data_IF_877612795215
#
_entry.id   IF_877612795215
#
_cell.length_a   1.000
_cell.length_b   1.000
_cell.length_c   1.000
_cell.angle_alpha   90.00
_cell.angle_beta   90.00
_cell.angle_gamma   90.00
#
_symmetry.space_group_name_H-M   'P 1'
#
loop_
_entity.id
_entity.type
_entity.pdbx_description
1 polymer ?
#
# COMPACT_ATOMS: atom_id res chain seq x y z
N UNK A 1 -8.37 13.05 3.44
CA UNK A 1 -7.46 12.29 2.57
C UNK A 1 -7.79 11.80 1.53
N UNK A 2 -6.62 10.90 1.15
CA UNK A 2 -6.45 10.91 -0.28
C UNK A 2 -7.26 9.63 -0.69
N UNK A 3 -7.72 8.62 0.02
CA UNK A 3 -8.58 7.47 -0.03
C UNK A 3 -9.95 8.19 0.20
N UNK A 4 -10.34 8.72 0.89
CA UNK A 4 -11.63 9.11 1.52
C UNK A 4 -12.36 10.11 -0.25
N UNK A 5 -11.04 10.98 -0.34
CA UNK A 5 -11.37 12.02 -1.51
C UNK A 5 -11.01 11.83 -2.75
N UNK A 6 -11.19 10.27 -2.97
CA UNK A 6 -10.82 9.81 -4.49
C UNK A 6 -12.13 8.98 -4.66
N UNK A 7 -13.18 9.09 -5.34
CA UNK A 7 -14.54 8.83 -5.71
C UNK A 7 -14.21 7.33 -6.04
N UNK A 8 -13.45 6.61 -7.14
CA UNK A 8 -13.14 5.49 -7.17
C UNK A 8 -12.89 4.63 -6.13
N UNK A 9 -11.93 5.00 -5.63
CA UNK A 9 -11.24 4.19 -4.01
C UNK A 9 -12.64 4.43 -2.63
N UNK A 10 -13.16 5.37 -2.87
CA UNK A 10 -14.07 5.51 -1.69
C UNK A 10 -15.38 4.38 -1.77
N UNK A 11 -15.56 4.17 -3.41
CA UNK A 11 -16.35 3.49 -3.81
C UNK A 11 -16.11 2.00 -3.12
N UNK A 12 -14.66 1.47 -3.73
CA UNK A 12 -14.04 0.47 -2.85
C UNK A 12 -14.27 0.54 -1.66
N UNK A 13 -14.16 1.06 -0.60
CA UNK A 13 -14.28 1.24 0.92
C UNK A 13 -15.86 1.22 1.11
N UNK A 14 -16.87 1.66 0.33
CA UNK A 14 -17.61 1.36 0.68
C UNK A 14 -18.43 -0.08 0.54
N UNK A 15 -17.32 -0.74 -0.90
CA UNK A 15 -18.27 -2.05 -1.20
C UNK A 15 -17.28 -3.30 -0.39
N UNK A 16 -16.37 -3.07 0.83
CA UNK A 16 -15.73 -3.76 1.43
C UNK A 16 -16.46 -3.37 2.76
N UNK A 17 -16.45 -2.13 3.44
CA UNK A 17 -16.94 -2.19 4.68
C UNK A 17 -18.15 -2.19 5.31
N UNK A 18 -18.83 -1.50 3.58
CA UNK A 18 -20.65 -1.67 3.76
C UNK A 18 -21.21 -2.76 4.38
N UNK A 19 -22.37 -2.72 4.94
CA UNK A 19 -23.34 -3.62 5.63
C UNK A 19 -23.84 -4.65 4.31
N UNK A 20 -23.66 -5.55 3.87
CA UNK A 20 -24.48 -6.04 3.13
C UNK A 20 -26.01 -6.57 3.76
N UNK A 21 -27.02 -6.83 2.72
CA UNK A 21 -28.48 -7.11 3.34
C UNK A 21 -29.13 -8.18 2.25
N UNK A 22 -29.85 -9.19 2.55
CA UNK A 22 -30.78 -9.55 1.74
C UNK A 22 -32.04 -10.00 1.69
N UNK A 23 -32.92 -9.18 1.05
CA UNK A 23 -33.71 -9.28 0.65
C UNK A 23 -34.76 -9.39 -0.74
N UNK A 24 -35.69 -10.20 -0.77
CA UNK A 24 -36.88 -10.09 -1.93
C UNK A 24 -35.64 -10.92 -3.08
N UNK A 25 -34.71 -11.94 -2.88
CA UNK A 25 -33.59 -12.77 -3.76
C UNK A 25 -32.67 -11.62 -3.95
N UNK A 26 -32.50 -9.65 -3.68
CA UNK A 26 -31.54 -9.03 -4.21
C UNK A 26 -30.73 -9.20 -2.83
N UNK A 27 -29.17 -8.62 -3.04
CA UNK A 27 -28.31 -8.20 -2.23
C UNK A 27 -28.42 -6.49 -2.14
N UNK A 28 -28.28 -6.11 -0.96
CA UNK A 28 -28.30 -4.86 -1.03
C UNK A 28 -26.90 -3.96 0.14
N UNK A 29 -26.46 -2.95 -0.02
CA UNK A 29 -25.57 -2.41 0.84
C UNK A 29 -25.96 -1.46 1.16
N UNK A 30 -25.76 -1.21 2.62
CA UNK A 30 -25.57 -0.10 3.06
C UNK A 30 -24.74 0.73 3.47
N UNK A 31 -24.38 1.77 3.55
CA UNK A 31 -22.39 1.97 3.43
C UNK A 31 -22.43 2.56 4.93
N UNK A 32 -20.86 2.36 5.17
CA UNK A 32 -20.15 2.08 6.24
C UNK A 32 -20.68 3.47 7.39
N UNK A 33 -20.66 3.17 8.59
CA UNK A 33 -21.00 4.14 9.39
C UNK A 33 -19.58 5.15 9.84
N UNK A 34 -19.05 5.93 10.42
CA UNK A 34 -18.00 6.65 10.98
C UNK A 34 -17.00 5.56 11.76
N UNK A 35 -17.61 4.49 12.66
CA UNK A 35 -17.27 4.19 13.48
C UNK A 35 -16.46 2.38 12.91
N UNK A 36 -17.24 2.28 12.26
CA UNK A 36 -16.99 0.76 11.28
C UNK A 36 -15.57 1.29 9.77
N UNK A 37 -15.68 2.52 9.83
CA UNK A 37 -14.85 3.04 8.93
C UNK A 37 -13.16 3.28 9.62
N UNK A 38 -13.54 3.51 10.77
CA UNK A 38 -12.50 4.15 11.86
C UNK A 38 -11.37 2.85 12.34
N UNK A 39 -11.77 1.84 12.49
CA UNK A 39 -11.51 0.53 12.92
C UNK A 39 -11.13 -0.16 11.97
N UNK A 40 -11.17 -0.33 10.54
CA UNK A 40 -11.30 -0.54 9.22
C UNK A 40 -10.04 0.61 8.71
N UNK A 41 -10.62 0.55 7.36
CA UNK A 41 -9.37 1.31 6.30
C UNK A 41 -8.66 2.88 7.14
N UNK A 42 -9.60 3.68 7.87
CA UNK A 42 -8.97 4.97 7.94
C UNK A 42 -8.54 5.10 9.37
N UNK A 43 -8.39 3.36 10.33
CA UNK A 43 -7.37 2.87 11.00
C UNK A 43 -5.94 3.41 10.55
N UNK A 44 -5.37 2.87 9.78
CA UNK A 44 -4.24 3.07 9.17
C UNK A 44 -4.21 4.78 7.92
N UNK A 45 -5.10 5.09 7.70
CA UNK A 45 -5.37 5.91 6.46
C UNK A 45 -4.93 7.14 7.52
N UNK A 46 -6.08 7.36 8.58
CA UNK A 46 -5.95 8.12 9.37
C UNK A 46 -7.69 8.78 9.32
N UNK A 47 -8.27 9.15 10.31
CA UNK A 47 -9.81 10.02 10.60
C UNK A 47 -9.62 11.49 10.37
N UNK A 48 -10.52 12.23 10.62
CA UNK A 48 -10.49 13.60 10.57
C UNK A 48 -11.11 13.67 12.24
N UNK A 49 -10.09 14.74 13.08
CA UNK A 49 -10.50 14.46 14.72
C UNK A 49 -11.13 16.04 14.55
N UNK A 50 -12.30 15.92 15.44
CA UNK A 50 -13.40 17.17 15.40
C UNK A 50 -13.58 17.40 16.74
N UNK A 51 -13.43 18.55 17.62
CA UNK A 51 -13.77 19.23 18.66
C UNK A 51 -15.53 19.67 18.78
N UNK A 52 -15.63 18.68 19.41
CA UNK A 52 -17.59 19.09 19.39
C UNK A 52 -17.96 20.03 20.63
N UNK A 53 -17.22 19.63 21.92
CA UNK A 53 -17.88 20.66 23.24
C UNK A 53 -16.63 20.02 23.95
N UNK A 54 -16.84 20.40 24.87
CA UNK A 54 -16.30 20.14 26.96
C UNK A 54 -16.94 19.55 27.11
N UNK A 55 -16.48 18.70 28.16
CA UNK A 55 -17.40 17.68 29.14
C UNK A 55 -16.67 18.11 30.44
N UNK A 56 -16.91 18.39 31.31
CA UNK A 56 -16.47 18.27 32.66
C UNK A 56 -16.99 16.66 33.55
N UNK A 57 -15.70 16.42 33.91
CA UNK A 57 -15.54 14.64 34.48
C UNK A 57 -15.10 15.18 36.06
N UNK A 58 -15.39 14.08 36.97
CA UNK A 58 -14.73 13.86 38.27
C UNK A 58 -13.83 13.31 37.97
N UNK A 59 -12.60 13.22 38.49
CA UNK A 59 -11.42 12.59 38.30
C UNK A 59 -10.68 12.09 40.16
N UNK A 60 -9.47 11.53 39.98
CA UNK A 60 -8.87 11.68 41.11
C UNK A 60 -8.03 13.18 41.62
N UNK A 61 -8.10 13.80 40.77
CA UNK A 61 -7.58 15.15 40.87
C UNK A 61 -8.48 16.25 41.29
N UNK A 62 -9.66 16.04 40.88
CA UNK A 62 -11.13 17.06 40.92
C UNK A 62 -11.30 17.13 39.86
N UNK A 63 -12.66 17.88 39.93
CA UNK A 63 -13.22 17.66 38.35
C UNK A 63 -12.30 18.60 37.28
N UNK A 64 -12.05 18.21 36.25
CA UNK A 64 -11.41 18.21 34.91
C UNK A 64 -12.61 18.28 33.48
N UNK A 65 -12.19 19.33 33.07
CA UNK A 65 -12.75 19.68 31.71
C UNK A 65 -11.95 18.80 30.68
N UNK A 66 -12.51 18.33 29.93
CA UNK A 66 -11.73 17.47 28.63
C UNK A 66 -12.48 17.72 27.51
N UNK A 67 -11.86 17.90 26.10
CA UNK A 67 -12.57 17.90 24.51
C UNK A 67 -13.50 16.58 24.48
N UNK A 68 -14.73 16.86 23.71
CA UNK A 68 -15.72 15.58 22.97
C UNK A 68 -15.29 15.62 21.69
N UNK A 69 -14.17 14.67 21.30
CA UNK A 69 -13.12 14.25 20.05
C UNK A 69 -14.55 13.07 19.65
N UNK A 70 -14.64 13.58 17.81
CA UNK A 70 -14.93 12.79 16.86
C UNK A 70 -13.68 12.17 16.11
N UNK A 71 -13.94 11.10 15.70
CA UNK A 71 -12.85 10.24 14.85
C UNK A 71 -11.50 9.94 15.66
N UNK A 72 -11.68 10.25 17.35
CA UNK A 72 -10.19 9.83 17.85
C UNK A 72 -11.05 8.25 18.77
N UNK A 73 -9.89 7.34 19.35
CA UNK A 73 -8.88 7.59 18.79
C UNK A 73 -7.95 7.01 17.36
N UNK A 74 -7.44 8.11 17.16
CA UNK A 74 -6.46 7.15 16.00
C UNK A 74 -5.40 7.55 15.42
N UNK A 75 -4.03 6.90 14.89
CA UNK A 75 -3.33 6.89 14.75
C UNK A 75 -2.58 6.80 13.04
N UNK A 76 -3.73 6.64 12.39
CA UNK A 76 -3.29 6.48 11.09
C UNK A 76 -2.17 7.52 10.21
N UNK A 77 -1.62 7.52 9.37
CA UNK A 77 -0.27 8.22 8.78
C UNK A 77 -1.10 9.76 7.91
N UNK A 78 -2.10 9.63 7.82
CA UNK A 78 -3.00 10.70 7.22
C UNK A 78 -3.93 11.31 7.74
N UNK A 79 -3.89 10.68 9.27
CA UNK A 79 -5.16 11.99 10.23
C UNK A 79 -4.87 13.16 9.95
N UNK A 80 -6.12 14.08 10.18
CA UNK A 80 -6.09 15.18 10.04
C UNK A 80 -6.84 15.94 11.43
N UNK A 81 -6.08 16.48 11.71
CA UNK A 81 -5.32 17.37 13.32
C UNK A 81 -6.55 18.00 13.58
N UNK A 82 -6.75 18.57 15.03
CA UNK A 82 -8.10 19.70 15.20
C UNK A 82 -7.23 21.31 14.93
N UNK A 83 -6.07 21.50 14.42
CA UNK A 83 -4.89 22.28 13.82
C UNK A 83 -5.06 22.44 12.58
N UNK A 84 -5.81 21.37 11.92
CA UNK A 84 -5.65 21.76 10.69
C UNK A 84 -4.86 20.56 9.89
N UNK A 85 -3.36 20.77 10.78
CA UNK A 85 -2.13 19.92 9.90
C UNK A 85 -2.82 18.25 9.95
N UNK A 86 -1.44 17.56 8.93
CA UNK A 86 -1.85 16.60 8.54
C UNK A 86 -1.03 15.35 9.29
N UNK A 87 -1.51 14.34 9.67
CA UNK A 87 -0.46 13.10 9.71
C UNK A 87 -0.61 13.03 11.88
N UNK A 88 -0.35 11.75 12.20
CA UNK A 88 0.25 11.17 13.53
C UNK A 88 1.41 11.44 13.75
N UNK A 89 2.77 11.74 14.09
CA UNK A 89 3.82 11.62 14.77
C UNK A 89 3.83 10.55 15.23
N UNK A 90 3.09 9.88 15.88
CA UNK A 90 3.03 8.49 16.87
C UNK A 90 2.81 7.39 16.09
N UNK A 91 2.70 7.41 14.70
CA UNK A 91 2.26 6.17 14.26
C UNK A 91 3.83 4.94 14.23
N UNK A 92 5.02 5.34 14.35
CA UNK A 92 6.09 4.67 13.90
C UNK A 92 6.50 4.76 15.19
N UNK A 93 6.90 6.11 16.15
CA UNK A 93 7.66 5.60 17.30
C UNK A 93 6.49 6.37 18.34
N UNK A 94 5.68 5.32 19.01
CA UNK A 94 4.84 5.79 19.69
C UNK A 94 5.22 6.52 21.11
N UNK A 95 3.68 6.96 21.36
CA UNK A 95 4.44 8.15 22.85
C UNK A 95 4.20 6.91 23.72
N UNK A 96 4.10 7.03 25.36
CA UNK A 96 4.93 8.26 25.74
C UNK A 96 6.59 8.45 25.29
N UNK A 97 6.86 6.85 24.65
CA UNK A 97 8.24 7.03 24.87
C UNK A 97 8.67 7.65 23.42
N UNK A 98 8.66 8.00 22.50
CA UNK A 98 8.81 8.31 21.04
C UNK A 98 10.56 7.77 20.82
N UNK A 99 10.44 6.51 20.78
CA UNK A 99 11.78 5.85 20.64
C UNK A 99 12.08 5.58 19.24
N UNK A 100 13.32 6.48 18.71
CA UNK A 100 14.29 5.63 17.56
C UNK A 100 14.21 4.22 17.40
N UNK A 101 14.47 3.44 18.83
CA UNK A 101 14.79 2.65 18.33
C UNK A 101 13.39 1.27 18.12
N UNK A 102 11.82 2.04 18.54
CA UNK A 102 10.99 1.57 18.07
C UNK A 102 10.71 1.82 16.54
N UNK A 103 11.19 2.97 15.90
CA UNK A 103 11.06 3.19 15.03
C UNK A 103 11.96 2.65 13.29
N UNK A 104 12.68 2.33 14.13
CA UNK A 104 13.32 1.35 13.20
C UNK A 104 13.71 -0.25 13.30
N UNK A 105 12.64 -0.47 14.75
CA UNK A 105 12.27 -1.87 14.62
C UNK A 105 10.91 -2.33 13.41
N UNK A 106 11.28 -3.22 12.60
CA UNK A 106 10.02 -3.86 11.54
C UNK A 106 8.57 -3.69 12.19
N UNK A 107 8.73 -3.85 13.38
CA UNK A 107 7.36 -4.47 14.25
C UNK A 107 6.42 -3.03 14.41
N UNK A 108 7.14 -2.12 14.37
CA UNK A 108 6.19 -0.63 14.50
C UNK A 108 5.57 -0.59 13.28
N UNK A 109 6.35 -1.01 11.61
CA UNK A 109 5.69 -0.79 10.36
C UNK A 109 4.56 -1.89 10.13
N UNK A 110 4.55 -2.91 10.67
CA UNK A 110 3.30 -4.14 10.84
C UNK A 110 1.89 -4.11 11.11
N UNK A 111 1.80 -2.61 11.53
CA UNK A 111 0.15 -2.75 12.13
C UNK A 111 0.25 -2.17 10.94
N UNK A 112 0.31 -1.84 10.09
CA UNK A 112 -0.55 -1.30 8.34
C UNK A 112 0.36 -2.20 7.73
N UNK A 113 1.19 -2.63 7.43
CA UNK A 113 1.99 -3.19 6.21
C UNK A 113 2.11 -4.59 6.42
N UNK A 114 0.86 -5.10 6.87
CA UNK A 114 0.75 -6.33 6.74
C UNK A 114 -0.22 -7.62 6.34
N UNK A 115 -1.21 -7.17 6.00
CA UNK A 115 -2.72 -7.41 5.04
C UNK A 115 -1.77 -7.67 3.72
N UNK A 116 -2.86 -9.05 2.96
CA UNK A 116 -2.81 -9.33 1.36
C UNK A 116 -2.27 -7.73 0.66
N UNK A 117 -3.38 -6.95 0.77
CA UNK A 117 -3.29 -5.88 0.21
C UNK A 117 -1.59 -4.79 0.12
N UNK A 118 -0.55 -5.00 1.53
CA UNK A 118 0.06 -4.33 2.25
C UNK A 118 0.72 -5.37 2.01
N UNK A 119 1.55 -6.18 2.16
CA UNK A 119 2.36 -7.34 2.53
C UNK A 119 3.67 -7.49 3.14
N UNK A 120 4.11 -6.03 3.05
CA UNK A 120 5.55 -5.52 3.33
C UNK A 120 6.38 -6.27 4.81
N UNK A 121 5.58 -6.31 5.80
CA UNK A 121 6.12 -6.79 7.07
C UNK A 121 6.37 -8.48 6.77
N UNK A 122 5.27 -9.55 6.30
CA UNK A 122 4.88 -10.84 6.29
C UNK A 122 6.54 -10.96 5.22
N UNK A 123 6.66 -10.48 3.73
CA UNK A 123 7.62 -10.62 2.80
C UNK A 123 9.02 -10.20 3.54
N UNK A 124 9.38 -9.06 4.49
CA UNK A 124 10.08 -8.58 5.15
C UNK A 124 11.06 -10.56 6.30
N UNK A 125 9.64 -10.65 7.38
CA UNK A 125 9.71 -11.33 8.06
C UNK A 125 10.23 -13.15 7.75
N UNK A 126 10.12 -13.49 6.42
CA UNK A 126 10.17 -14.67 5.70
C UNK A 126 11.31 -14.62 4.88
N UNK A 127 11.96 -13.23 4.31
CA UNK A 127 13.06 -12.67 3.71
C UNK A 127 14.53 -13.58 4.48
N UNK A 128 15.37 -13.49 3.97
CA UNK A 128 16.88 -13.43 4.45
C UNK A 128 17.46 -12.45 5.62
N UNK A 129 17.14 -11.44 5.16
CA UNK A 129 17.05 -10.02 5.97
C UNK A 129 16.41 -10.02 7.18
N UNK A 130 14.60 -10.83 7.24
CA UNK A 130 14.03 -11.06 8.42
C UNK A 130 14.60 -11.28 9.18
N UNK A 131 14.68 -13.24 8.84
CA UNK A 131 15.70 -14.30 9.45
C UNK A 131 17.07 -13.74 10.12
N UNK A 132 17.78 -12.47 9.57
CA UNK A 132 18.84 -12.44 10.36
C UNK A 132 18.38 -11.33 11.41
N UNK A 133 17.77 -10.79 10.99
CA UNK A 133 17.48 -9.87 12.28
C UNK A 133 16.55 -10.24 13.16
N UNK A 134 15.64 -11.40 13.27
CA UNK A 134 14.66 -12.00 14.12
C UNK A 134 16.06 -12.87 14.63
N UNK A 135 17.11 -12.74 14.47
CA UNK A 135 17.90 -14.00 15.02
C UNK A 135 18.81 -13.37 15.87
N UNK A 136 19.39 -12.82 15.42
CA UNK A 136 20.67 -11.56 15.73
C UNK A 136 20.14 -10.08 16.06
N UNK A 137 19.17 -9.52 15.80
CA UNK A 137 19.00 -7.95 15.81
C UNK A 137 18.90 -7.66 17.31
N UNK A 138 19.02 -8.32 18.15
CA UNK A 138 18.92 -7.82 19.71
C UNK A 138 20.28 -7.10 19.82
N UNK A 139 21.14 -7.94 19.61
CA UNK A 139 22.80 -7.26 20.07
C UNK A 139 22.79 -6.22 19.15
N UNK A 140 22.10 -5.42 18.07
CA UNK A 140 22.40 -4.63 17.36
C UNK A 140 22.09 -3.20 18.31
N UNK A 141 22.65 -2.23 17.68
CA UNK A 141 22.02 -0.84 18.27
C UNK A 141 21.47 -0.21 17.58
N UNK A 142 20.36 0.05 17.60
CA UNK A 142 19.46 0.68 17.17
C UNK A 142 19.24 2.65 17.54
N UNK A 143 20.04 2.83 18.27
CA UNK A 143 19.75 4.34 18.66
C UNK A 143 20.66 5.45 18.21
N UNK A 144 21.70 4.71 17.42
CA UNK A 144 23.11 5.44 17.22
C UNK A 144 22.23 6.32 15.99
N UNK A 145 23.10 7.26 15.72
CA UNK A 145 22.62 8.67 15.04
C UNK A 145 24.36 9.41 14.50
N UNK A 146 24.71 9.31 13.54
CA UNK A 146 23.97 8.26 12.18
C UNK A 146 23.91 6.87 12.65
N UNK A 147 23.28 6.27 11.90
CA UNK A 147 22.98 4.53 11.54
C UNK A 147 24.67 4.06 10.60
N UNK A 148 25.11 3.61 11.27
CA UNK A 148 26.15 2.71 10.71
C UNK A 148 26.22 1.44 10.17
N UNK A 149 26.10 0.67 8.67
CA UNK A 149 26.05 -0.12 8.19
C UNK A 149 27.15 -1.03 8.44
N UNK A 150 27.02 -2.80 8.96
CA UNK A 150 27.84 -3.20 9.43
C UNK A 150 28.83 -3.42 10.88
N UNK A 151 28.24 -2.21 11.41
CA UNK A 151 28.95 -1.81 12.91
C UNK A 151 27.71 -1.90 13.76
N UNK A 152 26.65 -1.33 13.75
CA UNK A 152 25.21 -0.98 14.72
C UNK A 152 24.24 -1.69 14.27
N UNK A 153 24.22 -2.88 12.63
CA UNK A 153 23.79 -3.02 12.13
C UNK A 153 23.91 -4.53 11.23
N UNK A 154 23.61 -6.02 11.12
CA UNK A 154 24.33 -6.64 10.04
C UNK A 154 23.41 -7.22 9.11
N UNK A 155 21.70 -6.76 9.25
CA UNK A 155 20.92 -6.98 8.04
C UNK A 155 20.17 -5.44 7.96
N UNK A 156 19.58 -4.88 6.91
CA UNK A 156 18.59 -4.21 6.85
C UNK A 156 17.25 -4.23 7.74
N UNK A 157 16.55 -3.07 8.07
CA UNK A 157 15.25 -3.03 8.78
C UNK A 157 14.50 -2.25 7.53
N UNK A 158 12.75 -2.28 7.61
CA UNK A 158 12.22 -1.42 6.97
C UNK A 158 13.03 -0.18 6.82
N UNK A 159 13.05 0.76 8.11
CA UNK A 159 14.01 2.01 8.06
C UNK A 159 14.95 2.12 7.97
N UNK A 160 15.85 1.21 7.76
CA UNK A 160 17.15 1.22 7.22
C UNK A 160 17.40 1.59 5.65
N UNK A 161 16.17 1.06 4.64
CA UNK A 161 15.82 0.76 3.48
C UNK A 161 15.43 2.38 3.00
N UNK A 162 14.20 2.51 3.93
CA UNK A 162 13.51 3.29 3.71
C UNK A 162 13.55 5.05 4.57
N UNK A 163 13.86 5.24 5.48
CA UNK A 163 14.04 6.71 6.31
C UNK A 163 15.23 6.88 6.35
N UNK A 164 15.88 5.90 7.01
CA UNK A 164 17.35 6.06 7.80
C UNK A 164 18.30 6.82 7.19
N UNK A 165 19.09 7.82 8.34
CA UNK A 165 20.60 8.08 8.01
C UNK A 165 21.28 7.16 7.94
N UNK A 166 22.15 6.84 7.09
CA UNK A 166 22.58 5.40 7.40
C UNK A 166 24.15 5.82 6.60
N UNK A 167 25.17 5.45 7.21
CA UNK A 167 26.69 5.51 6.92
C UNK A 167 27.21 4.21 6.89
N UNK A 168 28.29 4.75 6.40
CA UNK A 168 29.64 3.63 5.87
C UNK A 168 31.42 3.86 6.95
N UNK A 169 31.78 3.28 7.00
CA UNK A 169 33.60 3.49 7.27
C UNK A 169 33.03 4.52 8.62
N UNK A 170 34.33 4.32 9.67
CA UNK A 170 34.64 5.46 10.67
C UNK A 170 35.45 5.84 10.85
N UNK A 171 35.03 7.07 12.00
CA UNK A 171 36.36 8.10 11.74
C UNK A 171 35.83 9.06 10.88
N UNK A 172 37.22 9.97 10.27
CA UNK A 172 37.44 10.58 9.19
C UNK A 172 37.09 10.00 7.64
N UNK A 173 37.15 8.38 7.74
CA UNK A 173 36.49 8.03 6.40
C UNK A 173 34.38 7.84 6.34
N UNK A 174 34.02 8.45 7.41
CA UNK A 174 32.72 8.18 7.13
C UNK A 174 31.94 8.46 6.26
N UNK A 175 31.55 8.18 5.25
CA UNK A 175 30.63 8.44 3.98
C UNK A 175 29.23 8.35 4.28
N UNK A 176 28.56 9.18 3.86
CA UNK A 176 26.98 9.19 4.01
C UNK A 176 26.47 8.21 3.10
N UNK A 177 25.79 7.22 3.28
CA UNK A 177 24.96 6.38 2.16
C UNK A 177 23.73 6.64 1.60
N UNK A 178 23.26 7.43 2.66
CA UNK A 178 21.67 7.92 2.53
C UNK A 178 21.19 8.86 3.53
N UNK A 179 20.99 10.40 3.47
CA UNK A 179 20.31 10.63 4.09
C UNK A 179 19.31 10.75 4.75
N UNK A 180 18.60 11.00 6.37
CA UNK A 180 17.47 10.77 6.71
C UNK A 180 16.27 11.48 5.90
N UNK A 181 15.13 10.88 5.84
CA UNK A 181 14.12 11.22 5.43
C UNK A 181 12.90 10.74 6.06
N UNK A 182 11.73 11.65 5.87
CA UNK A 182 10.63 11.12 6.12
C UNK A 182 9.09 11.34 5.41
N UNK A 183 9.65 11.85 4.09
CA UNK A 183 9.08 11.91 3.13
C UNK A 183 8.54 10.29 2.38
N UNK A 184 9.44 9.51 2.61
CA UNK A 184 9.27 8.04 2.55
C UNK A 184 8.95 7.17 1.28
N UNK A 185 8.91 8.18 0.40
CA UNK A 185 8.64 8.27 -1.06
C UNK A 185 9.86 8.63 -2.27
N UNK A 186 10.69 9.30 -1.39
CA UNK A 186 11.81 10.16 -2.25
C UNK A 186 13.01 8.72 -2.56
N UNK A 187 12.85 7.56 -1.85
CA UNK A 187 13.58 6.40 -2.19
C UNK A 187 12.80 5.56 -3.46
N UNK A 188 11.69 5.84 -3.78
CA UNK A 188 10.71 4.98 -4.58
C UNK A 188 10.75 5.53 -6.11
N UNK A 189 11.20 4.72 -6.74
CA UNK A 189 11.26 5.05 -8.56
C UNK A 189 9.59 4.61 -8.92
N UNK A 190 9.60 3.28 -8.36
CA UNK A 190 8.00 2.54 -8.57
C UNK A 190 7.11 2.59 -7.05
N UNK A 191 5.69 3.01 -7.50
CA UNK A 191 4.41 2.65 -6.82
C UNK A 191 4.28 1.23 -7.13
N UNK A 192 4.28 -0.02 -6.39
CA UNK A 192 4.31 -1.21 -6.40
C UNK A 192 2.86 -1.27 -5.67
N UNK A 193 2.24 -0.74 -5.14
CA UNK A 193 0.98 -0.68 -4.80
C UNK A 193 -0.09 -0.55 -6.15
N UNK A 194 -0.47 -1.44 -6.92
CA UNK A 194 -1.35 -1.29 -8.02
C UNK A 194 -2.78 -0.16 -7.91
N UNK A 195 -2.10 0.24 -8.84
CA UNK A 195 -4.00 1.29 -9.00
C UNK A 195 -4.05 1.51 -10.60
N UNK A 196 -4.47 0.65 -11.23
CA UNK A 196 -4.39 -0.56 -10.70
C UNK A 196 -3.07 -1.51 -11.21
N UNK A 197 -2.49 -0.53 -12.70
CA UNK A 197 -1.18 -0.87 -12.20
C UNK A 197 0.12 -0.43 -11.35
N UNK A 198 1.05 -0.94 -11.53
CA UNK A 198 2.66 -0.41 -11.13
C UNK A 198 3.03 0.63 -11.78
N UNK A 199 3.01 2.02 -11.34
CA UNK A 199 3.26 2.86 -11.94
C UNK A 199 4.51 3.82 -11.26
N UNK A 200 5.53 4.83 -12.11
CA UNK A 200 6.28 5.71 -11.22
C UNK A 200 5.41 6.10 -10.29
N UNK A 201 6.12 6.89 -9.18
CA UNK A 201 5.90 7.19 -8.23
C UNK A 201 4.58 8.53 -8.72
N UNK A 202 3.96 9.14 -7.99
CA UNK A 202 3.28 10.44 -8.05
C UNK A 202 4.42 12.00 -7.75
N UNK A 203 4.19 12.94 -8.62
CA UNK A 203 4.86 13.92 -8.30
C UNK A 203 4.82 14.64 -6.67
N UNK A 204 3.23 14.45 -6.39
CA UNK A 204 2.70 15.04 -5.35
C UNK A 204 1.87 14.16 -4.50
N UNK A 205 2.22 14.21 -2.97
CA UNK A 205 1.49 13.70 -2.33
C UNK A 205 0.40 13.62 -2.19
N UNK A 206 -0.93 14.85 -2.46
CA UNK A 206 -1.73 14.62 -3.05
C UNK A 206 -2.11 14.36 -4.31
N UNK A 207 -2.33 12.58 -4.04
CA UNK A 207 -3.14 11.73 -4.96
C UNK A 207 -4.69 12.38 -5.99
N UNK A 208 -5.15 13.41 -4.97
CA UNK A 208 -6.48 13.90 -5.53
C UNK A 208 -6.80 14.68 -6.64
N UNK A 209 -5.58 14.87 -7.11
CA UNK A 209 -5.34 15.77 -8.30
C UNK A 209 -4.97 15.10 -9.47
N UNK A 210 -5.12 13.90 -9.48
CA UNK A 210 -4.36 13.25 -10.80
C UNK A 210 -5.90 12.56 -11.76
N UNK A 211 -5.96 13.04 -12.44
CA UNK A 211 -6.91 12.56 -13.73
C UNK A 211 -5.98 11.65 -14.84
N UNK A 212 -7.06 10.99 -15.14
CA UNK A 212 -6.31 10.05 -16.80
C UNK A 212 -7.13 10.38 -17.48
N UNK A 213 -6.47 10.23 -18.73
CA UNK A 213 -7.71 10.72 -19.92
C UNK A 213 -9.27 10.24 -20.10
N UNK A 214 -9.66 9.23 -18.77
CA UNK A 214 -10.49 9.18 -19.37
C UNK A 214 -11.23 9.40 -17.77
N UNK A 215 -10.56 10.66 -17.20
CA UNK A 215 -11.39 11.52 -16.31
C UNK A 215 -11.11 10.69 -14.81
N UNK A 216 -11.01 9.53 -14.69
CA UNK A 216 -10.50 8.86 -13.66
C UNK A 216 -9.77 9.59 -12.78
N UNK A 217 -9.69 9.39 -11.50
CA UNK A 217 -8.92 9.52 -10.25
C UNK A 217 -7.68 8.81 -10.63
N UNK A 218 -7.19 8.19 -11.34
CA UNK A 218 -5.96 7.10 -11.14
C UNK A 218 -5.09 7.53 -11.71
N UNK A 219 -3.85 7.17 -11.64
CA UNK A 219 -2.62 7.07 -12.22
C UNK A 219 -2.19 6.61 -13.59
N UNK A 220 -2.92 5.71 -14.06
CA UNK A 220 -2.95 5.14 -15.08
C UNK A 220 -4.34 4.71 -15.47
N UNK A 221 -4.82 4.63 -17.04
CA UNK A 221 -6.08 4.31 -17.88
C UNK A 221 -6.05 3.08 -17.61
N UNK A 222 -7.41 2.59 -16.93
CA UNK A 222 -7.77 1.04 -17.37
C UNK A 222 -7.03 0.12 -18.46
N UNK A 223 -6.86 0.29 -18.97
CA UNK A 223 -6.01 -0.14 -20.80
C UNK A 223 -4.50 0.07 -20.43
N UNK A 224 -3.95 0.55 -18.93
CA UNK A 224 -2.18 0.21 -18.50
C UNK A 224 -1.47 1.29 -19.11
N UNK A 225 -1.87 2.72 -19.48
CA UNK A 225 -1.21 4.07 -20.17
C UNK A 225 -1.12 4.79 -19.01
N UNK A 226 -0.11 5.18 -18.72
CA UNK A 226 0.07 6.14 -17.62
C UNK A 226 -0.47 7.17 -17.28
N UNK A 227 -0.81 8.02 -16.61
CA UNK A 227 -1.35 9.72 -16.31
C UNK A 227 -0.24 10.30 -16.14
N UNK A 228 0.74 10.21 -17.44
CA UNK A 228 2.35 10.78 -17.31
C UNK A 228 2.58 12.17 -16.35
N UNK A 229 1.59 13.25 -16.49
CA UNK A 229 2.18 14.10 -16.15
C UNK A 229 1.59 14.72 -14.80
N UNK A 230 1.06 13.25 -14.05
CA UNK A 230 0.96 13.46 -12.61
C UNK A 230 2.13 13.02 -11.83
N UNK A 231 3.10 11.72 -12.58
CA UNK A 231 3.62 10.87 -12.20
C UNK A 231 5.70 11.48 -12.48
N UNK A 232 6.53 11.01 -11.55
CA UNK A 232 7.57 11.59 -11.98
C UNK A 232 8.35 10.88 -13.49
N UNK A 233 9.20 11.34 -13.89
CA UNK A 233 9.82 11.04 -15.35
C UNK A 233 10.74 10.40 -15.19
N UNK A 234 11.63 9.17 -16.20
CA UNK A 234 12.16 8.52 -15.94
C UNK A 234 13.85 8.79 -15.40
N UNK A 235 13.93 10.14 -15.26
CA UNK A 235 15.17 10.83 -14.97
C UNK A 235 15.28 10.70 -12.95
N UNK A 236 13.59 10.67 -13.07
CA UNK A 236 13.46 11.42 -11.09
C UNK A 236 13.69 9.53 -11.13
N UNK A 237 13.15 8.85 -11.62
CA UNK A 237 13.29 7.27 -11.39
C UNK A 237 14.65 6.85 -11.21
N UNK A 238 15.27 7.32 -12.15
CA UNK A 238 16.85 6.62 -12.07
C UNK A 238 17.44 6.50 -10.75
N UNK A 239 17.31 8.53 -10.67
CA UNK A 239 17.95 8.87 -9.85
C UNK A 239 17.53 8.36 -8.15
N UNK A 240 15.87 7.85 -8.09
CA UNK A 240 15.55 7.07 -6.87
C UNK A 240 16.50 5.49 -6.42
N UNK A 241 16.12 5.19 -7.94
CA UNK A 241 16.65 3.87 -7.76
C UNK A 241 17.87 3.84 -7.83
N UNK A 242 19.05 4.81 -8.21
CA UNK A 242 20.69 5.27 -7.61
C UNK A 242 20.81 4.84 -6.15
N UNK A 243 19.92 6.17 -5.48
CA UNK A 243 19.94 5.96 -4.30
C UNK A 243 19.43 4.82 -3.30
N UNK A 244 18.64 3.87 -4.19
CA UNK A 244 18.34 2.41 -3.06
C UNK A 244 19.06 1.53 -3.52
N UNK A 245 20.01 1.53 -4.57
CA UNK A 245 21.36 0.96 -5.07
C UNK A 245 22.18 0.64 -4.20
N UNK A 246 22.72 2.45 -3.86
CA UNK A 246 23.60 2.61 -3.14
C UNK A 246 23.24 2.62 -1.61
N UNK A 247 22.59 1.92 -1.11
CA UNK A 247 21.87 1.55 0.23
C UNK A 247 22.46 -0.42 0.03
N UNK A 248 21.79 -1.15 -0.60
CA UNK A 248 22.20 -2.12 -1.03
C UNK A 248 23.92 -2.26 -1.06
N UNK A 249 24.62 -1.29 -1.41
CA UNK A 249 26.05 -1.39 -1.50
C UNK A 249 26.62 -1.81 -0.70
N UNK A 250 25.87 -1.17 0.54
CA UNK A 250 26.38 -0.84 1.91
C UNK A 250 27.16 -2.51 2.48
N UNK A 251 26.05 -3.25 1.61
CA UNK A 251 26.72 -5.00 1.96
C UNK A 251 26.86 -5.63 1.11
N UNK A 252 26.39 -5.30 -0.41
CA UNK A 252 26.30 -6.51 -1.70
C UNK A 252 27.59 -5.61 -2.96
N UNK A 253 27.77 -6.58 -3.42
CA UNK A 253 28.81 -6.26 -4.55
C UNK A 253 27.86 -6.16 -5.72
N UNK A 254 28.37 -5.29 -6.69
CA UNK A 254 27.14 -4.56 -7.91
C UNK A 254 26.54 -5.50 -8.58
N UNK A 255 27.13 -6.38 -9.05
CA UNK A 255 26.66 -7.47 -9.92
C UNK A 255 25.28 -8.04 -9.32
N UNK A 256 24.99 -8.45 -7.98
CA UNK A 256 23.96 -8.98 -7.09
C UNK A 256 23.10 -7.92 -6.84
N UNK A 257 23.45 -6.59 -6.76
CA UNK A 257 22.25 -5.55 -6.85
C UNK A 257 21.61 -5.77 -8.32
N UNK A 258 22.45 -5.01 -9.52
CA UNK A 258 21.85 -4.88 -10.88
C UNK A 258 20.96 -6.16 -10.74
N UNK A 259 21.29 -7.20 -10.90
CA UNK A 259 20.52 -8.62 -10.73
C UNK A 259 19.29 -8.80 -10.19
N UNK A 260 19.39 -7.82 -8.56
CA UNK A 260 18.10 -7.93 -8.05
C UNK A 260 17.11 -6.92 -8.44
N UNK A 261 17.87 -5.91 -8.89
CA UNK A 261 16.83 -4.92 -9.38
C UNK A 261 16.27 -5.16 -11.17
N UNK A 262 17.36 -5.46 -11.67
CA UNK A 262 16.17 -6.31 -12.94
C UNK A 262 15.45 -7.24 -12.95
N UNK A 263 15.14 -8.34 -11.84
CA UNK A 263 14.05 -8.98 -11.79
C UNK A 263 13.03 -8.19 -10.48
N UNK A 264 13.13 -7.51 -10.42
CA UNK A 264 12.16 -7.02 -9.42
C UNK A 264 11.71 -5.84 -10.82
N UNK A 265 12.27 -5.43 -11.63
CA UNK A 265 11.39 -4.57 -13.14
C UNK A 265 11.08 -5.66 -13.87
N UNK A 266 11.38 -6.46 -14.06
CA UNK A 266 10.69 -7.92 -14.83
C UNK A 266 9.54 -7.82 -14.07
N UNK A 267 9.38 -8.12 -12.81
CA UNK A 267 8.16 -8.69 -11.98
C UNK A 267 7.12 -7.61 -11.91
N UNK A 268 7.37 -5.97 -12.00
CA UNK A 268 6.50 -5.09 -12.45
C UNK A 268 5.83 -4.80 -13.76
N UNK A 269 7.24 -5.01 -14.76
CA UNK A 269 6.64 -5.45 -15.97
C UNK A 269 5.19 -6.76 -16.38
N UNK A 270 5.94 -7.88 -15.74
CA UNK A 270 4.74 -9.05 -15.78
C UNK A 270 3.35 -8.93 -14.97
N UNK A 271 3.80 -8.87 -14.18
CA UNK A 271 2.64 -8.39 -13.20
C UNK A 271 1.71 -7.51 -13.38
N UNK A 272 1.72 -6.22 -14.34
CA UNK A 272 1.35 -5.48 -14.81
C UNK A 272 0.43 -6.07 -15.91
N UNK A 273 0.54 -6.64 -16.78
CA UNK A 273 0.85 -7.81 -18.04
C UNK A 273 -0.17 -8.99 -17.99
N UNK A 274 -0.03 -9.47 -16.54
CA UNK A 274 -1.15 -10.08 -15.88
C UNK A 274 -2.46 -9.52 -15.40
N UNK A 275 -2.32 -8.15 -14.95
CA UNK A 275 -3.26 -7.02 -14.28
C UNK A 275 -4.30 -6.91 -15.50
N UNK A 276 -3.47 -6.69 -16.72
CA UNK A 276 -3.98 -5.83 -17.89
C UNK A 276 -5.03 -6.91 -18.63
N UNK A 277 -4.26 -8.26 -18.13
CA UNK A 277 -5.17 -9.44 -18.78
C UNK A 277 -6.58 -9.63 -17.91
N UNK A 278 -6.55 -9.50 -16.87
CA UNK A 278 -7.80 -9.68 -15.78
C UNK A 278 -8.48 -8.30 -15.88
N UNK A 279 -8.02 -7.31 -16.56
CA UNK A 279 -8.42 -5.98 -16.65
C UNK A 279 -9.96 -6.02 -18.25
N UNK A 280 -8.69 -6.82 -19.17
CA UNK A 280 -9.85 -6.91 -20.37
C UNK A 280 -10.39 -7.81 -20.19
N UNK A 281 -10.50 -8.76 -19.22
CA UNK A 281 -11.76 -9.73 -19.21
C UNK A 281 -13.18 -9.07 -18.33
N UNK A 282 -12.78 -8.12 -17.69
CA UNK A 282 -13.76 -7.72 -16.86
C UNK A 282 -14.31 -6.49 -17.97
N UNK A 283 -13.44 -5.64 -18.88
CA UNK A 283 -14.06 -4.77 -20.05
C UNK A 283 -14.95 -5.56 -20.77
N UNK A 284 -14.73 -6.39 -21.12
CA UNK A 284 -15.57 -7.66 -22.22
C UNK A 284 -16.53 -8.02 -21.36
N UNK A 285 -16.75 -8.35 -20.42
CA UNK A 285 -17.90 -8.50 -19.21
C UNK A 285 -19.05 -7.17 -19.03
N UNK A 286 -18.43 -6.04 -19.56
CA UNK A 286 -19.23 -4.89 -19.54
C UNK A 286 -19.45 -4.81 -20.60
N UNK A 287 -18.99 -4.61 -21.93
CA UNK A 287 -18.87 -4.75 -23.61
C UNK A 287 -20.27 -5.43 -23.74
N UNK A 288 -19.98 -6.57 -23.08
CA UNK A 288 -20.98 -8.17 -23.45
C UNK A 288 -22.39 -7.48 -22.16
N UNK A 289 -22.54 -6.63 -21.78
CA UNK A 289 -23.64 -6.45 -21.01
C UNK A 289 -23.74 -7.53 -20.24
N UNK A 290 -23.20 -8.63 -19.54
CA UNK A 290 -23.31 -9.78 -18.23
C UNK A 290 -22.91 -9.42 -17.47
N UNK A 291 -22.09 -8.11 -17.06
CA UNK A 291 -21.56 -6.91 -16.04
C UNK A 291 -22.38 -5.41 -16.16
N UNK A 292 -22.51 -4.66 -15.35
CA UNK A 292 -21.91 -3.19 -15.21
C UNK A 292 -21.07 -2.52 -15.19
N UNK A 293 -21.07 -1.60 -15.64
CA UNK A 293 -19.52 -0.84 -15.20
C UNK A 293 -19.63 0.69 -15.58
N UNK A 294 -18.67 1.02 -16.01
CA UNK A 294 -18.50 3.00 -16.01
C UNK A 294 -19.74 3.32 -17.05
N UNK A 295 -19.76 2.67 -17.99
CA UNK A 295 -20.68 3.37 -18.95
C UNK A 295 -22.26 3.56 -18.38
N UNK A 296 -22.46 2.42 -17.55
CA UNK A 296 -24.02 2.28 -16.55
C UNK A 296 -23.79 3.35 -15.15
N UNK A 297 -23.09 4.13 -15.39
CA UNK A 297 -22.64 4.40 -13.82
C UNK A 297 -22.73 3.90 -12.50
N UNK A 298 -22.49 2.74 -12.64
CA UNK A 298 -22.27 1.98 -11.66
C UNK A 298 -21.36 1.64 -11.07
N UNK A 299 -21.14 0.92 -9.45
CA UNK A 299 -19.85 0.96 -8.83
C UNK A 299 -19.18 -0.55 -9.89
N UNK A 300 -17.79 -0.11 -10.04
CA UNK A 300 -16.32 -1.06 -10.69
C UNK A 300 -15.79 -2.61 -9.73
N UNK A 301 -16.73 -2.48 -8.09
CA UNK A 301 -16.54 -3.48 -7.22
C UNK A 301 -17.18 -3.33 -6.60
N UNK A 302 -18.85 -3.72 -7.18
CA UNK A 302 -19.77 -4.65 -6.59
C UNK A 302 -20.25 -5.93 -7.59
N UNK A 303 -19.59 -6.20 -8.00
CA UNK A 303 -20.35 -7.39 -9.39
C UNK A 303 -19.01 -8.65 -8.61
N UNK A 304 -19.54 -10.00 -8.65
CA UNK A 304 -18.41 -11.07 -8.29
C UNK A 304 -17.18 -10.67 -9.32
N UNK A 305 -17.38 -10.66 -10.87
CA UNK A 305 -16.04 -10.20 -11.48
C UNK A 305 -14.79 -9.39 -11.49
N UNK A 306 -15.82 -7.96 -10.94
CA UNK A 306 -15.00 -7.11 -10.32
C UNK A 306 -14.27 -7.27 -8.97
N UNK A 307 -14.97 -8.12 -8.38
CA UNK A 307 -14.56 -8.53 -7.00
C UNK A 307 -13.10 -9.73 -6.98
N UNK A 308 -13.42 -10.59 -8.29
CA UNK A 308 -11.88 -11.08 -9.09
C UNK A 308 -11.00 -10.06 -9.54
N UNK A 309 -11.58 -9.18 -10.11
CA UNK A 309 -10.39 -8.31 -10.68
C UNK A 309 -9.75 -7.76 -9.93
N UNK A 310 -10.54 -6.86 -8.61
CA UNK A 310 -9.77 -6.36 -7.88
C UNK A 310 -8.80 -7.35 -6.59
N UNK A 311 -8.86 -8.42 -6.21
CA UNK A 311 -7.92 -9.27 -5.87
C UNK A 311 -6.58 -9.76 -6.66
N UNK A 312 -6.61 -10.02 -8.36
CA UNK A 312 -6.03 -9.52 -8.89
C UNK A 312 -4.76 -8.36 -9.13
N UNK A 313 -5.13 -7.41 -8.54
CA UNK A 313 -4.89 -6.07 -8.87
C UNK A 313 -3.80 -5.75 -6.95
N UNK A 314 -5.02 -5.78 -6.26
CA UNK A 314 -4.82 -5.27 -4.90
C UNK A 314 -4.56 -6.59 -3.86
N UNK A 315 -4.34 -7.82 -4.34
CA UNK A 315 -4.02 -8.61 -3.78
C UNK A 315 -2.62 -9.52 -4.09
N UNK A 316 -3.13 -10.60 -5.15
CA UNK A 316 -2.03 -11.01 -6.13
C UNK A 316 -0.79 -10.26 -6.98
N UNK A 317 -1.04 -9.63 -7.50
CA UNK A 317 -0.08 -8.76 -8.12
C UNK A 317 0.63 -7.75 -7.17
N UNK A 318 0.08 -6.94 -6.40
CA UNK A 318 0.60 -6.67 -5.40
C UNK A 318 1.87 -7.25 -4.19
N UNK A 319 1.35 -8.83 -3.74
CA UNK A 319 2.05 -9.64 -3.31
C UNK A 319 3.14 -10.19 -4.01
N UNK A 320 3.17 -10.47 -5.23
CA UNK A 320 3.91 -10.56 -5.91
C UNK A 320 5.10 -9.68 -6.05
N UNK A 321 4.84 -8.25 -5.94
CA UNK A 321 5.82 -7.18 -6.19
C UNK A 321 6.62 -6.87 -4.82
N UNK A 322 5.96 -7.29 -3.91
CA UNK A 322 6.83 -6.76 -2.49
C UNK A 322 7.48 -8.09 -2.56
N UNK A 323 7.21 -9.33 -2.81
CA UNK A 323 7.64 -10.32 -2.30
C UNK A 323 9.58 -9.82 -3.81
N UNK A 324 9.38 -9.71 -4.76
CA UNK A 324 10.31 -9.15 -5.90
C UNK A 324 11.46 -8.72 -4.91
N UNK A 325 10.61 -7.32 -4.58
CA UNK A 325 11.62 -6.09 -3.93
C UNK A 325 11.94 -6.49 -2.94
N UNK A 326 11.78 -7.62 -1.38
CA UNK A 326 12.37 -7.24 -0.46
C UNK A 326 12.68 -8.99 -0.31
N UNK A 327 12.70 -9.94 -1.14
CA UNK A 327 12.96 -11.33 -1.25
C UNK A 327 12.09 -11.62 -0.16
N UNK A 328 11.00 -12.25 -0.46
CA UNK A 328 10.44 -13.13 0.17
C UNK A 328 9.57 -13.73 -0.78
N UNK A 329 10.50 -15.02 -0.94
CA UNK A 329 10.03 -16.08 -2.14
C UNK A 329 8.44 -16.31 -2.09
N UNK A 330 8.17 -17.19 -1.15
CA UNK A 330 6.59 -17.92 -1.12
C UNK A 330 5.50 -16.93 -1.39
N UNK A 331 5.81 -15.53 -1.01
CA UNK A 331 4.96 -14.40 -1.33
C UNK A 331 4.76 -14.27 -2.91
N UNK A 332 5.88 -14.58 -3.85
CA UNK A 332 5.72 -14.55 -5.37
C UNK A 332 5.16 -15.76 -5.91
N UNK A 333 4.64 -16.37 -5.15
CA UNK A 333 4.38 -17.77 -5.98
C UNK A 333 2.96 -18.68 -5.25
N UNK A 334 2.90 -19.00 -3.70
CA UNK A 334 1.85 -19.50 -3.46
C UNK A 334 1.09 -19.05 -2.58
N UNK A 335 2.04 -17.84 -1.81
CA UNK A 335 1.53 -17.16 -0.54
C UNK A 335 0.74 -15.79 -1.30
N UNK A 336 -0.30 -16.05 -2.09
CA UNK A 336 -0.83 -14.73 -2.96
C UNK A 336 -0.25 -14.54 -3.77
N UNK A 337 0.82 -15.01 -4.30
CA UNK A 337 1.55 -14.98 -5.35
C UNK A 337 1.05 -15.25 -6.34
N UNK A 338 2.13 -15.44 -7.20
CA UNK A 338 1.76 -15.75 -9.26
C UNK A 338 1.22 -16.95 -9.02
N UNK A 339 0.91 -17.77 -8.37
CA UNK A 339 -0.13 -19.15 -8.98
C UNK A 339 -1.77 -18.39 -8.60
N UNK A 340 -2.08 -17.88 -7.64
CA UNK A 340 -3.14 -16.48 -7.82
C UNK A 340 -3.56 -15.78 -8.72
N UNK A 341 -2.58 -14.99 -9.15
CA UNK A 341 -2.34 -14.40 -10.29
C UNK A 341 -3.46 -15.71 -11.74
N UNK A 342 -2.68 -16.60 -11.63
CA UNK A 342 -2.71 -17.49 -13.20
C UNK A 342 -3.97 -18.20 -12.53
N UNK A 343 -4.50 -18.66 -11.65
CA UNK A 343 -5.64 -19.34 -10.94
C UNK A 343 -7.02 -17.67 -11.17
N UNK A 344 -6.83 -16.63 -10.71
CA UNK A 344 -7.59 -15.93 -11.34
C UNK A 344 -8.08 -15.52 -12.03
N UNK A 345 -7.32 -15.54 -13.22
CA UNK A 345 -7.39 -14.92 -14.70
C UNK A 345 -8.20 -16.20 -15.30
N UNK A 346 -8.23 -17.24 -14.90
CA UNK A 346 -8.77 -18.74 -15.43
C UNK A 346 -10.54 -18.70 -14.53
N UNK A 347 -10.65 -18.09 -13.63
CA UNK A 347 -11.55 -17.90 -13.09
C UNK A 347 -12.13 -16.73 -13.87
N UNK A 348 -11.60 -16.07 -13.97
CA UNK A 348 -12.43 -14.70 -14.24
C UNK A 348 -12.84 -14.71 -16.01
N UNK A 349 -12.16 -15.65 -16.87
CA UNK A 349 -12.21 -16.30 -17.81
C UNK A 349 -13.76 -17.38 -17.71
N UNK A 350 -13.92 -17.99 -17.22
CA UNK A 350 -14.44 -19.08 -16.87
C UNK A 350 -16.22 -18.48 -15.96
N UNK A 351 -16.13 -17.39 -15.54
CA UNK A 351 -17.35 -16.59 -15.30
C UNK A 351 -17.65 -16.01 -16.27
N UNK A 352 -17.03 -15.35 -17.00
CA UNK A 352 -17.54 -15.04 -18.32
C UNK A 352 -18.38 -15.71 -19.56
N UNK A 353 -17.40 -16.59 -19.32
CA UNK A 353 -17.98 -17.98 -20.38
C UNK A 353 -19.43 -18.28 -20.06
N UNK A 354 -19.73 -18.52 -18.38
CA UNK A 354 -20.72 -19.26 -17.83
C UNK A 354 -22.32 -17.92 -17.94
N UNK A 355 -21.50 -16.76 -17.88
CA UNK A 355 -22.52 -15.61 -17.75
C UNK A 355 -23.01 -15.36 -19.17
N UNK A 356 -22.33 -15.48 -20.42
CA UNK A 356 -22.15 -15.33 -21.75
C UNK A 356 -23.51 -16.60 -22.17
N UNK A 357 -23.25 -17.47 -21.86
CA UNK A 357 -24.19 -18.90 -21.69
C UNK A 357 -25.48 -18.67 -21.30
N UNK A 358 -25.51 -17.71 -19.61
CA UNK A 358 -27.12 -17.87 -19.47
C UNK A 358 -27.45 -16.47 -19.99
N UNK A 359 -26.57 -15.57 -20.88
CA UNK A 359 -27.57 -14.72 -21.51
C UNK A 359 -28.34 -15.31 -22.85
N UNK A 360 -27.72 -15.92 -23.18
CA UNK A 360 -28.24 -16.64 -25.00
C UNK A 360 -29.15 -17.93 -24.24
N UNK A 361 -29.00 -18.36 -23.22
CA UNK A 361 -29.88 -19.07 -22.92
C UNK A 361 -31.42 -18.32 -23.14
N UNK A 362 -31.35 -16.88 -21.74
CA UNK A 362 -32.39 -16.29 -21.47
C UNK A 362 -32.88 -15.26 -22.53
N UNK A 363 -32.40 -15.33 -23.88
CA UNK A 363 -32.85 -14.77 -25.51
C UNK A 363 -33.39 -15.97 -26.18
N UNK A 364 -33.18 -17.08 -25.62
CA UNK A 364 -34.18 -18.04 -26.56
C UNK A 364 -35.21 -18.20 -26.02
#
# INVERSE_FOLDING_TARGET
>A
GNLKNNPVYHDLVEQVNGTMSFSGGTIGITPPGDQTNADACFSCHGTVIGVSGIRKRETAMGEMEFPVLSGWPNQGVGRVNPDGSKGACTSCHARHQFSIRMARNPATCSQCHKGPDVPAYSVYAVSKHGNIYSSLGDAWNFTNVPWEIGADFTAPTCAACHASLLVTGSGDRQEVVAARSHQMNDRLAWRIFGLVYAHPHPLSPDTTVIRNKAGLPLPTELTGEPAASHLIDAREQKERTAKMKKICSGCHGGNWVDGHFARFEETIRTTNEMTLTATKILLAAWEKGVARGLAQNDSIFNEPIEKMWVEEWLFFANSTRFASAMSGADYGVFANGRWYLSKNIRGMQEWLDLALRQKEERRK
#
